data_IF_583731931426
#
_entry.id   IF_583731931426
#
_cell.length_a   1.000
_cell.length_b   1.000
_cell.length_c   1.000
_cell.angle_alpha   90.00
_cell.angle_beta   90.00
_cell.angle_gamma   90.00
#
_symmetry.space_group_name_H-M   'P 1'
#
loop_
_entity.id
_entity.type
_entity.pdbx_description
1 polymer ?
2 non-polymer ?
3 non-polymer ?
4 non-polymer ?
5 water ?
#
# COMPACT_ATOMS: atom_id res chain seq x y z
N UNK A 2 15.54 5.32 2.32
CA UNK A 2 14.20 5.97 2.52
C UNK A 2 13.64 6.67 1.26
N UNK A 3 12.90 5.94 0.43
CA UNK A 3 12.89 4.49 0.40
C UNK A 3 13.85 4.19 -0.74
N UNK A 4 14.79 3.28 -0.49
CA UNK A 4 15.81 2.95 -1.48
C UNK A 4 15.72 1.46 -1.82
N UNK A 5 14.49 0.99 -1.88
CA UNK A 5 14.21 -0.37 -2.24
C UNK A 5 13.07 -0.34 -3.24
N UNK A 6 13.36 -0.69 -4.47
CA UNK A 6 12.33 -0.80 -5.50
C UNK A 6 12.51 -2.12 -6.21
N UNK A 7 11.44 -2.56 -6.85
CA UNK A 7 11.47 -3.80 -7.56
C UNK A 7 12.07 -3.57 -8.94
N UNK A 8 13.10 -4.35 -9.26
CA UNK A 8 13.67 -4.35 -10.60
C UNK A 8 12.80 -5.28 -11.43
N UNK A 9 12.57 -4.91 -12.68
CA UNK A 9 11.91 -5.79 -13.65
C UNK A 9 10.39 -5.86 -13.54
N UNK A 10 9.80 -4.87 -12.87
CA UNK A 10 8.37 -4.83 -12.61
C UNK A 10 7.53 -4.77 -13.88
N UNK A 11 6.62 -5.74 -13.98
CA UNK A 11 5.58 -5.73 -14.99
C UNK A 11 4.25 -5.34 -14.34
N UNK A 12 3.89 -4.06 -14.45
CA UNK A 12 2.75 -3.50 -13.75
C UNK A 12 1.44 -4.20 -14.10
N UNK A 13 1.32 -4.71 -15.33
CA UNK A 13 0.10 -5.39 -15.77
C UNK A 13 -0.17 -6.62 -14.93
N UNK A 14 0.92 -7.23 -14.45
CA UNK A 14 0.85 -8.48 -13.70
C UNK A 14 0.46 -8.31 -12.23
N UNK A 15 0.28 -7.07 -11.79
CA UNK A 15 -0.25 -6.80 -10.43
C UNK A 15 -1.78 -6.57 -10.42
N UNK A 16 -2.43 -6.66 -11.58
CA UNK A 16 -3.87 -6.42 -11.63
C UNK A 16 -4.60 -7.43 -10.74
N UNK A 17 -5.77 -7.04 -10.24
CA UNK A 17 -6.60 -8.02 -9.55
C UNK A 17 -6.85 -7.66 -8.11
N UNK A 18 -7.16 -8.69 -7.31
CA UNK A 18 -7.61 -8.51 -5.93
C UNK A 18 -6.41 -8.52 -4.97
N UNK A 19 -6.39 -7.60 -4.02
CA UNK A 19 -5.35 -7.60 -2.98
C UNK A 19 -5.94 -7.34 -1.62
N UNK A 20 -5.30 -7.88 -0.59
CA UNK A 20 -5.69 -7.59 0.81
C UNK A 20 -4.56 -6.83 1.52
N UNK A 21 -4.88 -5.73 2.19
CA UNK A 21 -3.89 -5.03 3.06
C UNK A 21 -3.67 -5.74 4.38
N UNK A 22 -2.84 -6.79 4.36
CA UNK A 22 -2.55 -7.63 5.52
C UNK A 22 -1.85 -6.88 6.71
N UNK A 23 -0.88 -6.03 6.38
CA UNK A 23 -0.16 -5.20 7.37
C UNK A 23 0.14 -3.81 6.83
N UNK A 24 0.19 -2.82 7.74
CA UNK A 24 0.49 -1.40 7.40
C UNK A 24 1.53 -0.90 8.39
N UNK A 25 2.38 0.04 7.96
CA UNK A 25 3.36 0.73 8.84
C UNK A 25 3.53 2.17 8.40
N UNK A 26 3.80 3.08 9.34
CA UNK A 26 4.03 4.49 9.01
C UNK A 26 5.05 5.16 9.96
N UNK A 27 5.63 6.26 9.49
CA UNK A 27 6.72 6.96 10.16
C UNK A 27 6.20 7.74 11.36
N UNK A 28 4.92 8.07 11.31
CA UNK A 28 4.28 8.82 12.38
C UNK A 28 3.00 8.11 12.80
N UNK A 29 2.81 8.01 14.12
CA UNK A 29 1.69 7.30 14.71
C UNK A 29 0.34 7.81 14.19
N UNK A 30 0.20 9.13 14.11
CA UNK A 30 -1.04 9.78 13.66
C UNK A 30 -1.45 9.45 12.22
N UNK A 31 -0.52 8.90 11.44
CA UNK A 31 -0.82 8.52 10.06
C UNK A 31 -1.72 7.26 9.97
N UNK A 32 -1.72 6.44 11.03
CA UNK A 32 -2.49 5.18 11.07
C UNK A 32 -3.35 4.94 12.31
N UNK A 33 -3.21 5.83 13.29
CA UNK A 33 -3.77 5.68 14.64
C UNK A 33 -5.25 5.26 14.63
N UNK A 34 -6.11 6.16 14.16
CA UNK A 34 -7.56 5.94 14.19
C UNK A 34 -8.11 5.39 12.87
N UNK A 35 -9.35 4.91 12.89
CA UNK A 35 -9.98 4.40 11.66
C UNK A 35 -10.03 5.47 10.59
N UNK A 36 -10.15 6.72 11.01
CA UNK A 36 -10.14 7.87 10.10
C UNK A 36 -8.77 8.54 9.89
N UNK A 37 -7.71 7.96 10.45
CA UNK A 37 -6.35 8.42 10.16
C UNK A 37 -6.09 8.54 8.64
N UNK A 38 -5.26 9.51 8.23
CA UNK A 38 -5.07 9.84 6.81
C UNK A 38 -4.56 8.71 5.90
N UNK A 39 -3.73 7.81 6.44
CA UNK A 39 -3.13 6.77 5.59
C UNK A 39 -3.67 5.37 5.89
N UNK A 40 -4.68 5.30 6.76
CA UNK A 40 -5.37 4.05 7.04
C UNK A 40 -6.31 3.80 5.86
N UNK A 41 -5.78 3.12 4.84
CA UNK A 41 -6.51 2.85 3.62
C UNK A 41 -6.34 1.37 3.34
N UNK A 42 -7.42 0.75 2.88
CA UNK A 42 -7.48 -0.69 2.74
C UNK A 42 -7.62 -0.95 1.25
N UNK A 43 -6.61 -1.58 0.65
CA UNK A 43 -6.61 -1.82 -0.79
C UNK A 43 -7.60 -2.93 -1.14
N UNK A 44 -8.35 -2.69 -2.21
CA UNK A 44 -9.35 -3.64 -2.73
C UNK A 44 -8.88 -4.26 -4.05
N UNK A 45 -8.48 -3.41 -4.98
CA UNK A 45 -8.16 -3.91 -6.31
C UNK A 45 -7.20 -2.98 -7.03
N UNK A 46 -6.26 -3.58 -7.75
CA UNK A 46 -5.40 -2.80 -8.63
C UNK A 46 -5.79 -3.00 -10.09
N UNK A 47 -5.95 -1.89 -10.80
CA UNK A 47 -6.29 -1.91 -12.22
C UNK A 47 -5.32 -1.03 -13.03
N UNK A 48 -4.25 -1.64 -13.55
CA UNK A 48 -3.40 -0.87 -14.47
C UNK A 48 -4.11 -0.52 -15.80
N UNK A 49 -3.99 0.73 -16.23
CA UNK A 49 -4.51 1.17 -17.54
C UNK A 49 -3.56 0.70 -18.65
N UNK A 50 -4.06 0.59 -19.91
CA UNK A 50 -3.19 0.10 -21.02
C UNK A 50 -1.92 0.95 -21.28
N UNK A 51 -1.98 2.24 -20.98
CA UNK A 51 -0.81 3.11 -21.11
C UNK A 51 0.18 3.04 -19.93
N UNK A 52 -0.12 2.21 -18.93
CA UNK A 52 0.79 1.96 -17.81
C UNK A 52 0.55 2.75 -16.53
N UNK A 53 -0.52 3.54 -16.47
CA UNK A 53 -0.96 4.14 -15.20
C UNK A 53 -1.64 3.07 -14.32
N UNK A 54 -1.91 3.40 -13.06
CA UNK A 54 -2.49 2.43 -12.15
C UNK A 54 -3.62 3.04 -11.34
N UNK A 55 -4.85 2.62 -11.61
CA UNK A 55 -5.99 3.07 -10.80
C UNK A 55 -6.20 2.12 -9.62
N UNK A 56 -6.55 2.71 -8.49
CA UNK A 56 -6.60 1.96 -7.25
C UNK A 56 -7.98 2.10 -6.63
N UNK A 57 -8.61 0.96 -6.36
CA UNK A 57 -9.84 0.94 -5.59
C UNK A 57 -9.49 0.62 -4.15
N UNK A 58 -9.99 1.45 -3.24
CA UNK A 58 -9.77 1.22 -1.82
C UNK A 58 -10.95 1.65 -0.96
N UNK A 59 -10.89 1.29 0.32
CA UNK A 59 -11.82 1.78 1.33
C UNK A 59 -11.09 2.66 2.31
N UNK A 60 -11.77 3.72 2.74
CA UNK A 60 -11.29 4.57 3.81
C UNK A 60 -12.47 4.92 4.71
N UNK A 61 -12.27 4.81 6.02
CA UNK A 61 -13.23 5.31 7.00
C UNK A 61 -13.21 6.83 7.00
N UNK A 62 -14.34 7.41 6.57
CA UNK A 62 -14.56 8.85 6.55
C UNK A 62 -15.94 9.19 7.11
N UNK A 63 -15.97 10.08 8.10
CA UNK A 63 -17.22 10.57 8.69
C UNK A 63 -18.15 9.46 9.21
N UNK A 64 -17.58 8.58 10.03
CA UNK A 64 -18.34 7.49 10.65
C UNK A 64 -18.83 6.40 9.71
N UNK A 65 -18.23 6.30 8.53
CA UNK A 65 -18.57 5.25 7.57
C UNK A 65 -17.41 4.83 6.67
N UNK A 66 -17.43 3.56 6.28
CA UNK A 66 -16.43 2.99 5.39
C UNK A 66 -16.74 3.38 3.96
N UNK A 67 -16.00 4.36 3.46
CA UNK A 67 -16.20 4.87 2.11
C UNK A 67 -15.32 4.17 1.07
N UNK A 68 -15.87 4.03 -0.13
CA UNK A 68 -15.16 3.56 -1.30
C UNK A 68 -14.42 4.71 -1.96
N UNK A 69 -13.18 4.46 -2.37
CA UNK A 69 -12.40 5.43 -3.12
C UNK A 69 -11.84 4.84 -4.40
N UNK A 70 -11.69 5.70 -5.41
CA UNK A 70 -10.99 5.34 -6.64
C UNK A 70 -9.98 6.44 -6.94
N UNK A 71 -8.71 6.09 -6.85
CA UNK A 71 -7.63 7.04 -7.09
C UNK A 71 -6.72 6.57 -8.24
N UNK A 72 -6.13 7.53 -8.96
CA UNK A 72 -5.27 7.21 -10.09
C UNK A 72 -3.81 7.56 -9.82
N UNK A 73 -2.95 6.56 -9.97
CA UNK A 73 -1.50 6.74 -9.86
C UNK A 73 -0.85 6.71 -11.24
N UNK A 74 -0.33 7.86 -11.66
CA UNK A 74 0.28 7.99 -12.98
C UNK A 74 1.71 7.43 -13.04
N UNK A 75 2.03 6.75 -14.14
CA UNK A 75 3.38 6.24 -14.35
C UNK A 75 4.47 7.33 -14.40
N UNK A 76 5.68 6.97 -13.98
CA UNK A 76 6.85 7.83 -14.20
C UNK A 76 7.85 7.11 -15.12
N UNK A 77 9.06 7.67 -15.28
CA UNK A 77 10.14 7.05 -16.07
C UNK A 77 10.68 5.80 -15.40
N UNK A 78 10.43 5.66 -14.10
CA UNK A 78 10.82 4.47 -13.34
C UNK A 78 9.62 3.53 -13.23
N UNK A 79 9.72 2.31 -13.78
CA UNK A 79 8.62 1.31 -13.74
C UNK A 79 8.02 1.04 -12.35
N UNK A 80 8.81 1.19 -11.29
CA UNK A 80 8.33 0.88 -9.94
C UNK A 80 7.81 2.11 -9.19
N UNK A 81 7.79 3.27 -9.84
CA UNK A 81 7.40 4.51 -9.15
C UNK A 81 6.25 5.17 -9.89
N UNK A 82 5.23 5.54 -9.13
CA UNK A 82 4.01 6.17 -9.64
C UNK A 82 3.77 7.43 -8.81
N UNK A 83 3.09 8.42 -9.41
CA UNK A 83 2.74 9.67 -8.75
C UNK A 83 1.23 9.85 -8.60
N UNK A 84 0.81 10.36 -7.44
CA UNK A 84 -0.59 10.72 -7.21
C UNK A 84 -0.75 12.24 -7.00
N UNK A 85 -1.57 12.90 -7.83
CA UNK A 85 -2.09 14.26 -7.51
C UNK A 85 -3.26 13.92 -6.56
N UNK A 86 -3.36 14.47 -5.34
CA UNK A 86 -3.40 15.91 -5.01
C UNK A 86 -2.32 16.66 -4.19
N UNK A 87 -2.35 17.99 -4.35
CA UNK A 87 -1.68 19.02 -3.51
C UNK A 87 -0.15 18.91 -3.26
N UNK A 88 0.26 17.95 -2.45
CA UNK A 88 1.68 17.66 -2.28
C UNK A 88 2.04 16.55 -3.27
N UNK A 89 3.17 16.68 -3.96
CA UNK A 89 3.69 15.61 -4.83
C UNK A 89 3.83 14.35 -3.98
N UNK A 90 3.15 13.29 -4.40
CA UNK A 90 3.01 12.10 -3.58
C UNK A 90 3.25 10.82 -4.36
N UNK A 91 4.38 10.17 -4.10
CA UNK A 91 4.76 8.99 -4.88
C UNK A 91 4.50 7.64 -4.22
N UNK A 92 4.14 6.69 -5.07
CA UNK A 92 3.92 5.33 -4.67
C UNK A 92 5.07 4.52 -5.25
N UNK A 93 5.75 3.76 -4.40
CA UNK A 93 6.85 2.90 -4.85
C UNK A 93 6.56 1.45 -4.56
N UNK A 94 6.73 0.61 -5.58
CA UNK A 94 6.63 -0.83 -5.44
C UNK A 94 8.01 -1.39 -5.10
N UNK A 95 8.11 -2.03 -3.93
CA UNK A 95 9.39 -2.46 -3.40
C UNK A 95 9.71 -3.86 -3.84
N UNK A 96 8.68 -4.70 -3.82
CA UNK A 96 8.85 -6.12 -4.09
C UNK A 96 7.50 -6.74 -4.37
N UNK A 97 7.47 -7.71 -5.26
CA UNK A 97 6.26 -8.51 -5.50
C UNK A 97 6.59 -9.76 -6.28
N UNK A 98 5.86 -10.83 -5.97
CA UNK A 98 5.87 -12.06 -6.76
C UNK A 98 4.59 -12.20 -7.58
N UNK A 99 3.82 -11.12 -7.66
CA UNK A 99 2.57 -11.02 -8.44
C UNK A 99 1.43 -11.97 -8.01
N UNK A 100 1.80 -13.18 -7.62
CA UNK A 100 0.89 -14.29 -7.37
C UNK A 100 0.43 -14.39 -5.90
N UNK A 101 1.26 -13.88 -4.97
CA UNK A 101 1.06 -14.00 -3.51
C UNK A 101 1.13 -12.67 -2.73
N UNK A 102 2.26 -11.95 -2.84
CA UNK A 102 2.48 -10.72 -2.08
C UNK A 102 2.95 -9.53 -2.92
N UNK A 103 2.65 -8.33 -2.41
CA UNK A 103 3.19 -7.10 -2.96
C UNK A 103 3.47 -6.17 -1.79
N UNK A 104 4.70 -5.64 -1.74
CA UNK A 104 5.08 -4.55 -0.82
C UNK A 104 5.25 -3.21 -1.53
N UNK A 105 4.59 -2.19 -1.01
CA UNK A 105 4.75 -0.85 -1.55
C UNK A 105 4.84 0.18 -0.42
N UNK A 106 5.38 1.34 -0.76
CA UNK A 106 5.39 2.49 0.14
C UNK A 106 4.82 3.72 -0.53
N UNK A 107 4.23 4.58 0.29
CA UNK A 107 3.73 5.88 -0.14
C UNK A 107 4.50 6.93 0.65
N UNK A 108 5.15 7.85 -0.05
CA UNK A 108 5.86 8.93 0.64
C UNK A 108 5.51 10.28 0.06
N UNK A 109 5.44 11.31 0.91
CA UNK A 109 5.30 12.68 0.40
C UNK A 109 6.64 13.25 -0.03
N UNK A 110 6.69 13.70 -1.28
CA UNK A 110 7.94 14.08 -1.92
C UNK A 110 8.04 15.61 -2.03
N UNK A 111 8.73 16.25 -1.08
CA UNK A 111 9.37 15.56 0.05
C UNK A 111 8.85 16.09 1.39
N UNK A 115 10.33 13.44 4.47
CA UNK A 115 9.53 13.46 5.70
C UNK A 115 8.64 12.21 5.83
N UNK A 116 7.36 12.35 5.47
CA UNK A 116 6.28 11.42 5.87
C UNK A 116 6.05 10.19 4.95
N UNK A 117 5.68 9.05 5.55
CA UNK A 117 5.81 7.74 4.90
C UNK A 117 4.90 6.62 5.47
N UNK A 118 4.31 5.83 4.57
CA UNK A 118 3.47 4.64 4.93
C UNK A 118 3.67 3.50 3.96
N UNK A 119 3.81 2.28 4.48
CA UNK A 119 4.03 1.09 3.66
C UNK A 119 3.00 0.01 3.98
N UNK A 120 2.69 -0.84 3.00
CA UNK A 120 1.80 -1.97 3.22
C UNK A 120 2.35 -3.25 2.69
N UNK A 121 1.97 -4.34 3.35
CA UNK A 121 2.15 -5.68 2.80
C UNK A 121 0.79 -6.13 2.26
N UNK A 122 0.68 -6.17 0.94
CA UNK A 122 -0.52 -6.67 0.25
C UNK A 122 -0.38 -8.14 0.00
N UNK A 123 -1.46 -8.89 0.23
CA UNK A 123 -1.53 -10.32 -0.16
C UNK A 123 -2.78 -10.65 -1.04
N UNK A 124 -2.68 -11.70 -1.85
CA UNK A 124 -3.75 -12.03 -2.81
C UNK A 124 -5.01 -12.61 -2.13
N UNK A 125 -4.85 -13.03 -0.89
CA UNK A 125 -5.71 -14.00 -0.20
C UNK A 125 -5.91 -13.57 1.28
N UNK A 126 -7.11 -13.81 1.88
CA UNK A 126 -7.36 -13.44 3.29
C UNK A 126 -6.71 -14.42 4.28
N UNK A 127 -5.40 -14.56 4.17
CA UNK A 127 -4.61 -15.48 4.95
C UNK A 127 -3.37 -14.76 5.46
N UNK A 128 -2.93 -15.11 6.65
CA UNK A 128 -1.68 -14.58 7.20
C UNK A 128 -0.51 -15.28 6.50
N UNK A 129 0.14 -14.56 5.59
CA UNK A 129 1.34 -15.04 4.94
C UNK A 129 2.56 -14.61 5.79
N UNK A 130 3.00 -15.49 6.70
CA UNK A 130 4.19 -15.27 7.54
C UNK A 130 5.42 -14.87 6.72
N UNK A 131 5.52 -15.42 5.51
CA UNK A 131 6.69 -15.21 4.68
C UNK A 131 6.69 -13.86 3.96
N UNK A 132 5.52 -13.39 3.55
CA UNK A 132 5.39 -12.03 3.06
C UNK A 132 5.58 -11.04 4.23
N UNK A 133 5.15 -11.44 5.43
CA UNK A 133 5.24 -10.56 6.59
C UNK A 133 6.70 -10.39 7.02
N UNK A 134 7.45 -11.46 6.85
CA UNK A 134 8.88 -11.47 7.11
C UNK A 134 9.61 -10.51 6.16
N UNK A 135 9.32 -10.60 4.86
CA UNK A 135 9.87 -9.70 3.85
C UNK A 135 9.48 -8.24 4.05
N UNK A 136 8.25 -8.02 4.53
CA UNK A 136 7.78 -6.67 4.88
C UNK A 136 8.61 -6.09 6.02
N UNK A 137 8.78 -6.90 7.07
CA UNK A 137 9.55 -6.52 8.23
C UNK A 137 11.01 -6.26 7.89
N UNK A 138 11.61 -7.11 7.06
CA UNK A 138 12.96 -6.83 6.54
C UNK A 138 13.05 -5.49 5.79
N UNK A 139 12.14 -5.25 4.84
CA UNK A 139 12.14 -3.99 4.08
C UNK A 139 12.00 -2.75 4.96
N UNK A 140 11.39 -2.92 6.14
CA UNK A 140 11.11 -1.81 7.05
C UNK A 140 12.22 -1.49 8.05
N UNK A 141 13.09 -2.44 8.34
CA UNK A 141 14.20 -2.15 9.27
C UNK A 141 15.09 -1.04 8.70
N UNK A 142 15.05 -0.86 7.38
CA UNK A 142 15.68 0.25 6.70
C UNK A 142 14.95 1.60 6.84
N UNK A 143 13.83 1.63 7.57
CA UNK A 143 12.95 2.81 7.55
C UNK A 143 12.59 3.28 8.96
N UNK A 144 12.20 4.57 9.13
CA UNK A 144 11.87 5.05 10.46
C UNK A 144 10.36 4.98 10.74
N UNK A 145 9.88 3.78 11.02
CA UNK A 145 8.48 3.52 11.25
C UNK A 145 8.23 3.56 12.74
N UNK A 146 7.09 4.12 13.13
CA UNK A 146 6.71 4.28 14.54
C UNK A 146 5.34 3.72 14.88
N UNK A 147 4.59 3.32 13.85
CA UNK A 147 3.36 2.52 14.07
C UNK A 147 3.33 1.37 13.06
N UNK A 148 2.84 0.21 13.49
CA UNK A 148 2.71 -0.95 12.60
C UNK A 148 1.43 -1.66 12.98
N UNK A 149 0.59 -1.92 11.97
CA UNK A 149 -0.66 -2.66 12.17
C UNK A 149 -0.66 -3.94 11.35
N UNK A 150 -1.28 -5.00 11.88
CA UNK A 150 -1.66 -6.16 11.04
C UNK A 150 -3.08 -6.67 11.36
N UNK A 151 -3.65 -7.41 10.42
CA UNK A 151 -5.06 -7.82 10.49
C UNK A 151 -5.18 -9.31 10.38
N UNK A 152 -6.27 -9.84 10.93
CA UNK A 152 -6.43 -11.28 10.95
C UNK A 152 -7.39 -11.63 9.81
N UNK A 153 -7.51 -12.93 9.47
CA UNK A 153 -8.35 -13.27 8.32
C UNK A 153 -9.83 -12.82 8.39
N UNK A 154 -10.40 -12.75 9.61
CA UNK A 154 -11.79 -12.34 9.79
C UNK A 154 -11.97 -10.89 9.38
N UNK A 155 -11.12 -10.03 9.95
CA UNK A 155 -11.10 -8.61 9.66
C UNK A 155 -10.84 -8.34 8.18
N UNK A 156 -10.00 -9.18 7.56
CA UNK A 156 -9.64 -9.04 6.15
C UNK A 156 -10.81 -9.26 5.18
N UNK A 157 -11.82 -9.99 5.65
CA UNK A 157 -13.06 -10.18 4.88
C UNK A 157 -14.14 -9.16 5.19
N UNK A 158 -13.82 -8.18 6.03
CA UNK A 158 -14.77 -7.12 6.36
C UNK A 158 -14.38 -5.81 5.70
N UNK A 159 -15.38 -4.99 5.39
CA UNK A 159 -15.14 -3.63 4.88
C UNK A 159 -14.46 -2.84 5.98
N UNK A 160 -13.40 -2.10 5.63
CA UNK A 160 -12.57 -1.35 6.59
C UNK A 160 -12.01 -2.14 7.80
N UNK A 161 -12.05 -3.47 7.71
CA UNK A 161 -11.29 -4.36 8.61
C UNK A 161 -11.40 -4.27 10.15
N UNK A 162 -12.36 -3.62 10.81
CA UNK A 162 -13.73 -4.05 11.12
C UNK A 162 -13.78 -5.45 11.72
X LIG B 1 -8.21 11.27 1.26
X LIG B 1 -7.26 11.92 1.75
X LIG B 1 -9.17 10.86 1.95
X LIG B 1 -8.19 10.96 -0.23
X LIG B 1 -8.10 9.46 -0.52
X LIG B 1 -7.14 8.72 0.40
X LIG B 1 -5.68 9.00 0.05
X LIG B 1 -4.74 8.22 0.96
X LIG B 1 -3.46 7.85 0.22
X LIG B 1 -3.71 6.74 -0.79
X LIG B 1 -2.43 6.48 -1.55
X LIG B 1 -2.23 5.37 -2.26
X LIG B 1 -3.25 4.27 -2.38
X LIG B 1 -2.58 2.93 -2.15
X LIG B 1 -1.53 2.68 -3.20
X LIG B 1 -1.68 1.27 -3.77
X LIG B 1 -0.35 0.91 -4.41
X LIG B 1 -0.37 -0.52 -4.89
X LIG B 1 1.05 -0.96 -5.22
X LIG B 1 1.34 -0.86 -6.70
X LIG C 1 -9.45 -16.05 12.53
X LIG C 1 -9.27 -16.85 11.24
X LIG C 1 -9.78 -14.70 12.28
X LIG D 1 13.07 -5.34 -1.18
X LIG D 1 12.43 -4.24 -0.59
X LIG D 1 12.89 -5.21 -2.68
X LIG D 1 13.26 -3.95 -3.19
X LIG D 1 13.60 -6.30 -3.46
X LIG D 1 13.11 -6.20 -4.78
#
# INVERSE_FOLDING_TARGET
LIVTQTMKGLDIQKVAGTWYSLAMAASDISLLDAQSAPLRVYVEELKPTPEGDLEILLQKWENGECAQKKIIAEKTKIPAVFKIDALNENKVLVLDTDYKKYLLFCMENSAEPEQSLACQCLVRTPEVDDEALEKFDKALKALPMHIRLSFNPTQLEEQCHI
OLA C1 O1 O2 C2 C3 C4 C5 C6 C7 C8 C9 C10 C11 C12 C13 C14 C15 C16 C17 C18
EOH C1 C2 O
GOL C1 O1 C2 O2 C3 O3
#
